data_IF_958973567487
#
_entry.id   IF_958973567487
#
_cell.length_a   1.000
_cell.length_b   1.000
_cell.length_c   1.000
_cell.angle_alpha   90.00
_cell.angle_beta   90.00
_cell.angle_gamma   90.00
#
_symmetry.space_group_name_H-M   'P 1'
#
loop_
_entity.id
_entity.type
_entity.pdbx_description
1 polymer ?
#
# COMPACT_ATOMS: atom_id res chain seq x y z
N UNK A 1 2.19 -26.20 12.83
CA UNK A 1 0.99 -25.66 11.90
C UNK A 1 1.09 -26.51 10.36
N UNK A 2 0.11 -27.17 9.80
CA UNK A 2 -0.16 -27.69 8.42
C UNK A 2 0.14 -26.49 7.55
N UNK A 3 1.13 -26.60 6.66
CA UNK A 3 1.13 -25.41 5.30
C UNK A 3 0.02 -25.36 4.99
N UNK A 4 -0.55 -23.66 4.29
CA UNK A 4 -1.59 -23.02 3.51
C UNK A 4 -1.79 -24.13 2.10
N UNK A 5 -0.96 -24.99 1.59
CA UNK A 5 -0.92 -25.80 0.67
C UNK A 5 -2.00 -27.34 0.68
N UNK A 6 -1.80 -27.38 2.04
CA UNK A 6 -2.95 -28.67 2.42
C UNK A 6 -4.81 -28.19 2.52
N UNK A 7 -4.78 -27.06 2.32
CA UNK A 7 -6.06 -26.46 2.86
C UNK A 7 -6.89 -26.07 1.74
N UNK A 8 -6.04 -25.93 0.13
CA UNK A 8 -6.70 -25.51 -0.50
C UNK A 8 -7.28 -26.83 -1.23
N UNK A 9 -7.52 -28.00 -0.56
CA UNK A 9 -8.34 -28.97 -1.33
C UNK A 9 -7.90 -29.72 -2.45
N UNK A 10 -6.67 -29.35 -3.05
CA UNK A 10 -6.15 -29.92 -4.14
C UNK A 10 -5.63 -31.08 -3.98
N UNK A 11 -5.13 -31.43 -2.93
CA UNK A 11 -3.76 -32.31 -2.75
C UNK A 11 -4.29 -33.66 -1.83
N UNK A 12 -4.15 -34.81 -2.10
CA UNK A 12 -4.45 -35.41 -0.95
C UNK A 12 -3.04 -36.74 -0.95
N UNK A 13 -2.99 -37.20 0.54
CA UNK A 13 -1.32 -38.11 0.48
C UNK A 13 -2.09 -39.33 0.05
N UNK A 14 -1.12 -40.10 -0.32
CA UNK A 14 -1.49 -41.33 -1.21
C UNK A 14 -1.67 -42.55 0.77
N UNK A 15 -2.28 -43.58 1.19
CA UNK A 15 -2.75 -44.21 2.11
C UNK A 15 -1.10 -45.19 2.02
N UNK A 16 -1.22 -45.59 1.17
CA UNK A 16 0.23 -46.58 1.09
C UNK A 16 1.29 -45.97 0.77
N UNK A 17 2.00 -44.85 0.83
CA UNK A 17 2.92 -44.09 0.35
C UNK A 17 2.88 -42.41 0.93
N UNK A 18 3.25 -41.58 2.17
CA UNK A 18 3.39 -40.73 2.63
C UNK A 18 4.55 -39.75 1.65
N UNK A 19 5.40 -40.31 0.89
CA UNK A 19 5.84 -39.78 -0.20
C UNK A 19 5.45 -39.09 -1.64
N UNK A 20 4.18 -39.80 -1.74
CA UNK A 20 3.26 -39.36 -2.62
C UNK A 20 1.97 -38.99 -2.39
N UNK A 21 1.70 -37.74 -3.44
CA UNK A 21 0.86 -36.90 -2.98
C UNK A 21 -0.12 -36.90 -4.68
N UNK A 22 -1.26 -37.41 -4.57
CA UNK A 22 -2.34 -36.94 -5.36
C UNK A 22 -3.25 -35.93 -5.57
N UNK A 23 -2.47 -35.29 -6.99
CA UNK A 23 -3.46 -34.08 -7.46
C UNK A 23 -5.10 -34.16 -7.74
N UNK A 24 -5.98 -33.98 -7.07
CA UNK A 24 -7.17 -34.02 -7.04
C UNK A 24 -7.73 -33.86 -8.56
N UNK A 25 -7.94 -32.24 -8.93
CA UNK A 25 -7.93 -32.14 -10.31
C UNK A 25 -7.39 -32.46 -11.73
N UNK A 26 -6.27 -33.30 -11.40
CA UNK A 26 -5.38 -33.80 -12.42
C UNK A 26 -6.05 -35.13 -12.32
N UNK A 27 -6.73 -35.74 -11.05
CA UNK A 27 -7.38 -37.06 -11.54
C UNK A 27 -8.56 -37.07 -11.95
N UNK A 28 -9.11 -36.48 -11.55
CA UNK A 28 -10.46 -35.73 -12.49
C UNK A 28 -10.41 -35.57 -14.20
N UNK A 29 -9.36 -35.04 -14.73
CA UNK A 29 -9.23 -34.79 -16.02
C UNK A 29 -8.42 -35.65 -16.43
N UNK A 30 -7.85 -36.87 -15.42
CA UNK A 30 -7.09 -38.38 -16.46
C UNK A 30 -5.85 -38.07 -16.94
N UNK A 31 -5.22 -36.81 -16.19
CA UNK A 31 -3.93 -36.57 -16.17
C UNK A 31 -3.28 -37.04 -15.17
N UNK A 32 -1.68 -37.04 -15.43
CA UNK A 32 -0.93 -37.28 -14.78
C UNK A 32 -0.99 -36.71 -13.26
N UNK A 33 -1.86 -37.18 -11.91
CA UNK A 33 -1.79 -36.71 -11.01
C UNK A 33 -0.81 -37.09 -9.76
N UNK A 34 0.18 -38.00 -9.87
CA UNK A 34 0.54 -38.24 -8.80
C UNK A 34 2.01 -37.57 -8.84
N UNK A 35 2.46 -37.07 -7.84
CA UNK A 35 3.82 -36.37 -7.16
C UNK A 35 4.10 -37.13 -6.41
N UNK A 36 5.23 -36.77 -6.19
CA UNK A 36 6.68 -37.32 -5.28
C UNK A 36 7.65 -35.98 -4.59
N UNK A 37 7.04 -36.03 -3.57
CA UNK A 37 7.38 -35.30 -2.01
C UNK A 37 8.89 -35.22 -1.47
N UNK A 38 9.92 -35.02 -2.64
CA UNK A 38 11.35 -34.69 -2.14
C UNK A 38 11.46 -33.86 -0.95
N UNK A 39 12.00 -34.86 0.00
CA UNK A 39 12.58 -34.40 1.62
C UNK A 39 11.48 -33.51 2.09
N UNK A 40 10.24 -33.56 2.32
CA UNK A 40 9.22 -33.32 3.04
C UNK A 40 8.79 -31.80 2.39
N UNK A 41 9.67 -31.09 1.46
CA UNK A 41 9.46 -29.60 0.86
C UNK A 41 8.54 -29.33 0.52
N UNK A 42 7.55 -28.52 0.10
CA UNK A 42 6.24 -28.11 -0.37
C UNK A 42 6.37 -27.21 -1.71
N UNK A 43 7.57 -27.42 -1.91
CA UNK A 43 7.99 -26.86 -3.07
C UNK A 43 7.86 -27.33 -4.32
N UNK A 44 7.72 -28.55 -4.35
CA UNK A 44 7.41 -29.36 -5.74
C UNK A 44 5.99 -29.37 -6.10
N UNK A 45 4.96 -29.15 -4.87
CA UNK A 45 3.55 -28.88 -4.93
C UNK A 45 3.31 -27.37 -5.16
N UNK A 46 3.99 -25.98 -4.94
CA UNK A 46 3.84 -24.86 -5.49
C UNK A 46 4.06 -24.50 -6.64
N UNK A 47 5.19 -25.56 -7.43
CA UNK A 47 5.75 -25.52 -8.28
C UNK A 47 4.97 -25.92 -9.65
N UNK A 48 4.10 -27.27 -9.19
CA UNK A 48 3.07 -27.67 -9.71
C UNK A 48 2.05 -26.86 -9.66
N UNK A 49 1.47 -26.39 -8.49
CA UNK A 49 0.15 -25.31 -8.26
C UNK A 49 0.31 -24.29 -9.48
N UNK A 50 1.22 -23.56 -9.26
CA UNK A 50 1.82 -22.39 -10.08
C UNK A 50 1.96 -22.80 -12.10
N UNK A 51 2.25 -24.15 -11.95
CA UNK A 51 2.50 -24.61 -13.26
C UNK A 51 1.29 -25.16 -14.14
N UNK A 52 0.42 -26.09 -13.44
CA UNK A 52 -0.47 -26.35 -14.30
C UNK A 52 -2.00 -26.22 -13.91
N UNK A 53 -2.23 -25.35 -12.89
CA UNK A 53 -3.45 -24.41 -12.44
C UNK A 53 -3.53 -22.80 -12.24
N UNK A 54 -2.37 -22.30 -12.75
CA UNK A 54 -2.73 -21.19 -12.69
C UNK A 54 -3.56 -20.38 -13.19
N UNK A 55 -4.78 -19.80 -12.16
CA UNK A 55 -5.74 -19.08 -12.40
C UNK A 55 -6.71 -20.23 -11.98
N UNK A 56 -6.40 -20.94 -11.54
CA UNK A 56 -7.67 -21.61 -10.85
C UNK A 56 -8.35 -21.62 -9.49
N UNK A 57 -9.32 -21.89 -9.49
CA UNK A 57 -9.87 -21.70 -7.77
C UNK A 57 -9.03 -22.27 -6.88
N UNK A 58 -8.26 -23.38 -7.28
CA UNK A 58 -6.83 -23.56 -5.76
C UNK A 58 -5.82 -22.27 -5.61
N UNK A 59 -5.49 -22.16 -6.66
CA UNK A 59 -4.36 -21.15 -7.07
C UNK A 59 -4.81 -19.60 -6.41
N UNK A 60 -6.21 -19.33 -6.46
CA UNK A 60 -6.90 -18.19 -5.88
C UNK A 60 -6.97 -18.61 -4.15
N UNK A 61 -7.74 -19.52 -3.80
CA UNK A 61 -7.44 -20.09 -2.42
C UNK A 61 -6.10 -20.31 -1.61
N UNK A 62 -4.94 -20.58 -2.32
CA UNK A 62 -3.48 -20.60 -2.02
C UNK A 62 -3.04 -19.21 -1.62
N UNK A 63 -3.59 -18.35 -2.89
CA UNK A 63 -3.05 -17.10 -2.87
C UNK A 63 -3.94 -16.40 -1.56
N UNK A 64 -4.84 -16.55 -1.68
CA UNK A 64 -5.98 -15.66 -0.52
C UNK A 64 -5.51 -16.58 1.30
N UNK A 65 -5.06 -17.57 1.22
CA UNK A 65 -4.70 -18.28 2.70
C UNK A 65 -3.39 -17.79 2.96
N UNK A 66 -2.22 -17.53 1.89
CA UNK A 66 -1.17 -16.52 2.04
C UNK A 66 -1.67 -15.00 2.28
N UNK A 67 -2.77 -14.55 2.09
CA UNK A 67 -3.20 -13.44 2.22
C UNK A 67 -3.67 -13.64 4.05
N UNK A 68 -4.53 -14.31 3.56
CA UNK A 68 -4.75 -14.61 5.06
C UNK A 68 -4.02 -15.48 6.76
N UNK A 69 -2.67 -15.18 6.32
CA UNK A 69 -1.92 -15.42 7.34
C UNK A 69 -0.74 -14.39 7.66
N UNK A 70 -1.13 -12.96 7.33
CA UNK A 70 -0.80 -11.93 8.02
C UNK A 70 -1.89 -12.13 9.55
N UNK A 71 -1.32 -12.16 10.38
CA UNK A 71 -2.32 -12.20 11.68
C UNK A 71 -3.23 -11.12 12.01
N UNK A 72 -3.44 -10.04 11.24
CA UNK A 72 -4.05 -8.96 11.25
C UNK A 72 -4.32 -7.98 10.38
N UNK A 73 -4.97 -8.65 9.16
CA UNK A 73 -5.37 -7.91 8.18
C UNK A 73 -6.41 -6.54 8.48
N UNK A 74 -5.94 -5.77 9.43
CA UNK A 74 -6.53 -5.08 9.86
C UNK A 74 -7.76 -3.94 9.59
N UNK A 75 -8.40 -4.11 9.72
CA UNK A 75 -10.02 -3.71 9.54
C UNK A 75 -10.19 -2.27 8.92
N UNK A 76 -10.62 -1.42 8.07
CA UNK A 76 -10.56 0.12 7.93
C UNK A 76 -10.93 1.09 8.74
N UNK A 77 -11.22 0.24 9.40
CA UNK A 77 -11.61 1.24 11.20
C UNK A 77 -10.24 1.04 12.01
N UNK A 78 -9.79 -0.05 12.11
CA UNK A 78 -8.09 -0.50 12.73
C UNK A 78 -7.46 -0.04 11.91
N UNK A 79 -7.06 0.36 11.18
CA UNK A 79 -6.19 1.16 9.95
C UNK A 79 -6.35 2.94 10.31
N UNK A 80 -7.63 2.92 10.29
CA UNK A 80 -8.11 4.38 10.05
C UNK A 80 -7.90 4.79 12.16
N UNK A 81 -8.15 4.34 12.42
CA UNK A 81 -7.80 4.67 14.58
C UNK A 81 -6.46 4.57 14.51
N UNK A 82 -5.49 3.53 14.07
CA UNK A 82 -4.15 3.70 13.96
C UNK A 82 -3.52 5.23 13.30
N UNK A 83 -3.63 5.16 12.16
CA UNK A 83 -3.18 6.36 11.62
C UNK A 83 -3.80 7.70 11.97
N UNK A 84 -4.79 8.09 12.51
CA UNK A 84 -5.78 9.11 13.37
C UNK A 84 -4.79 9.12 14.47
N UNK A 85 -4.17 8.46 15.32
CA UNK A 85 -3.98 8.05 16.45
C UNK A 85 -1.66 8.66 15.75
N UNK A 86 -1.67 8.45 15.30
CA UNK A 86 -0.19 8.26 14.49
C UNK A 86 -0.04 10.08 14.08
N UNK A 87 -1.54 11.23 13.85
CA UNK A 87 -1.32 12.19 13.71
C UNK A 87 -1.28 12.87 14.72
N UNK A 88 -1.51 12.92 15.90
CA UNK A 88 -1.40 13.53 16.75
C UNK A 88 -0.50 14.58 17.51
N UNK A 89 0.85 14.07 17.32
CA UNK A 89 1.72 15.25 17.18
C UNK A 89 1.64 16.03 15.95
N UNK A 90 1.76 15.88 14.96
CA UNK A 90 1.16 16.83 13.20
C UNK A 90 0.15 17.33 13.56
N UNK A 91 0.16 18.35 14.44
CA UNK A 91 -0.99 18.79 14.97
C UNK A 91 -1.14 20.15 13.48
N UNK A 92 -2.65 20.47 13.27
CA UNK A 92 -3.04 21.81 11.86
C UNK A 92 -3.72 22.75 13.03
N UNK A 93 -3.20 23.69 12.44
CA UNK A 93 -3.69 24.91 12.90
C UNK A 93 -3.28 25.98 12.78
N UNK A 94 -3.08 27.25 13.17
CA UNK A 94 -2.57 28.71 12.85
C UNK A 94 -1.49 28.69 13.89
N UNK A 95 -1.22 28.13 14.74
CA UNK A 95 -0.04 28.94 15.63
C UNK A 95 1.02 27.97 15.39
N UNK A 96 2.55 28.61 15.65
CA UNK A 96 3.87 28.41 15.26
C UNK A 96 4.18 26.79 14.86
N UNK A 97 4.11 26.44 15.60
CA UNK A 97 4.36 24.93 15.70
C UNK A 97 3.82 24.24 14.52
N UNK A 98 1.87 24.25 14.81
CA UNK A 98 1.01 23.77 13.53
C UNK A 98 1.51 23.89 12.05
N UNK A 99 2.05 25.22 11.84
CA UNK A 99 2.29 26.08 10.87
C UNK A 99 4.04 24.98 10.66
N UNK A 100 4.72 25.27 11.31
CA UNK A 100 6.28 24.36 11.08
C UNK A 100 6.14 22.88 10.28
N UNK A 101 5.19 22.19 11.09
CA UNK A 101 4.72 20.97 10.41
C UNK A 101 4.87 20.64 9.24
N UNK A 102 4.02 21.53 8.69
CA UNK A 102 3.76 21.90 7.46
C UNK A 102 4.80 22.04 6.79
N UNK A 103 5.76 23.19 7.10
CA UNK A 103 7.41 23.35 6.56
C UNK A 103 8.17 22.18 6.50
N UNK A 104 7.98 21.61 7.26
CA UNK A 104 9.19 20.80 8.07
C UNK A 104 8.79 19.81 6.97
N UNK A 105 7.53 19.29 6.16
CA UNK A 105 7.19 18.17 5.78
C UNK A 105 7.60 18.45 4.07
N UNK A 106 7.86 19.54 3.66
CA UNK A 106 8.47 20.46 2.69
C UNK A 106 9.87 20.47 2.39
N UNK A 107 10.55 20.51 3.67
CA UNK A 107 11.86 20.39 4.23
C UNK A 107 13.03 19.37 3.75
N UNK A 108 12.16 17.78 4.88
CA UNK A 108 12.20 16.78 4.30
C UNK A 108 11.73 16.52 2.93
N UNK A 109 10.82 16.55 2.15
CA UNK A 109 10.59 16.27 0.84
C UNK A 109 11.99 16.68 -0.18
N UNK A 110 12.16 18.06 0.20
CA UNK A 110 12.71 18.30 -0.62
C UNK A 110 14.63 18.22 -0.68
N UNK A 111 14.90 17.82 0.84
CA UNK A 111 16.04 17.57 0.83
C UNK A 111 16.32 16.02 0.13
N UNK A 112 15.10 14.95 0.52
CA UNK A 112 15.36 13.70 0.82
C UNK A 112 15.27 13.27 -1.35
N UNK A 113 14.17 14.11 -1.60
CA UNK A 113 13.19 13.98 -2.77
C UNK A 113 13.69 14.95 -4.14
N UNK A 114 14.88 15.34 -4.32
CA UNK A 114 15.28 16.68 -5.20
C UNK A 114 15.11 16.58 -6.60
N UNK A 115 14.72 15.32 -6.97
CA UNK A 115 14.62 15.13 -8.35
C UNK A 115 12.52 15.67 -8.42
N UNK A 116 11.93 15.31 -7.42
CA UNK A 116 10.14 15.72 -7.41
C UNK A 116 10.21 17.04 -7.44
N UNK A 117 11.64 17.69 -7.34
CA UNK A 117 10.72 19.37 -7.36
C UNK A 117 10.75 20.20 -8.41
N UNK A 118 10.70 19.10 -9.96
CA UNK A 118 10.55 19.43 -11.14
C UNK A 118 8.67 19.87 -10.94
N UNK A 119 7.86 18.97 -10.32
CA UNK A 119 6.57 19.34 -10.04
C UNK A 119 6.12 20.75 -9.31
N UNK A 120 6.99 21.53 -8.78
CA UNK A 120 6.89 22.83 -7.88
C UNK A 120 7.51 24.14 -8.98
N UNK A 121 6.70 24.30 -9.93
CA UNK A 121 7.33 25.42 -10.49
C UNK A 121 8.09 26.87 -9.84
N UNK A 122 8.89 27.23 -9.84
CA UNK A 122 9.76 28.34 -9.68
C UNK A 122 9.84 27.77 -7.92
N UNK A 123 10.38 26.76 -8.18
CA UNK A 123 10.96 26.10 -6.45
C UNK A 123 11.66 25.00 -7.29
N UNK A 124 12.20 24.68 -8.36
CA UNK A 124 12.88 23.37 -8.90
C UNK A 124 14.06 23.05 -8.00
N UNK A 125 14.81 23.98 -7.51
CA UNK A 125 16.04 24.25 -7.08
C UNK A 125 16.31 24.89 -5.45
N UNK A 126 14.84 24.79 -4.96
CA UNK A 126 14.80 25.63 -3.58
C UNK A 126 15.63 24.39 -2.76
N UNK A 127 16.29 24.66 -1.74
CA UNK A 127 16.76 23.93 -0.34
C UNK A 127 15.48 24.10 0.76
N UNK A 128 16.12 23.47 1.51
CA UNK A 128 15.52 23.45 3.28
C UNK A 128 15.53 24.87 3.58
N UNK A 129 16.39 25.25 3.46
CA UNK A 129 16.26 26.53 4.22
C UNK A 129 15.15 27.70 3.36
N UNK A 130 15.17 27.51 1.94
CA UNK A 130 14.57 28.32 0.66
C UNK A 130 12.98 28.21 1.43
N UNK A 131 12.63 26.74 1.76
CA UNK A 131 11.42 26.77 1.84
C UNK A 131 11.04 26.75 3.77
N UNK A 132 12.26 26.87 4.24
CA UNK A 132 12.07 27.27 5.89
C UNK A 132 11.15 29.03 5.53
N UNK A 133 11.74 29.70 4.75
CA UNK A 133 11.10 31.36 4.38
C UNK A 133 10.17 31.48 3.74
N UNK A 134 9.58 30.36 3.02
CA UNK A 134 8.75 30.73 2.42
C UNK A 134 7.17 30.38 2.70
N UNK A 135 6.50 31.30 2.55
CA UNK A 135 5.37 31.95 2.73
C UNK A 135 4.09 30.79 1.39
N UNK A 136 4.71 30.69 0.52
CA UNK A 136 4.06 29.43 -0.14
C UNK A 136 4.13 28.10 0.36
N UNK A 137 5.12 27.73 0.73
CA UNK A 137 5.20 26.49 1.50
C UNK A 137 4.84 25.82 3.13
N UNK A 138 4.56 27.26 3.81
CA UNK A 138 3.81 27.24 4.67
C UNK A 138 2.19 27.40 4.55
N UNK A 139 1.45 27.92 3.29
CA UNK A 139 0.36 27.60 2.97
C UNK A 139 0.37 25.95 2.46
N UNK A 140 0.98 25.90 1.65
CA UNK A 140 1.09 24.48 0.83
C UNK A 140 1.15 23.18 1.60
N UNK A 141 2.25 23.87 3.08
CA UNK A 141 2.25 22.75 4.03
C UNK A 141 1.56 22.34 4.69
N UNK A 142 0.53 23.57 5.12
CA UNK A 142 -1.29 23.41 5.76
C UNK A 142 -2.27 22.42 4.54
N UNK A 143 -2.05 22.81 3.50
CA UNK A 143 -2.71 21.80 2.40
C UNK A 143 -2.53 20.04 2.33
N UNK A 144 -1.02 20.17 2.99
CA UNK A 144 -0.69 18.50 2.78
C UNK A 144 -1.39 18.15 3.85
N UNK A 145 -0.90 19.01 4.74
CA UNK A 145 -1.53 18.26 6.36
C UNK A 145 -2.83 17.74 6.74
N UNK A 146 -3.38 19.30 6.06
CA UNK A 146 -5.01 18.84 5.83
C UNK A 146 -5.47 17.61 5.32
N UNK A 147 -5.20 17.30 4.14
CA UNK A 147 -5.08 15.99 3.11
C UNK A 147 -4.88 14.90 3.98
N UNK A 148 -3.62 14.92 4.48
CA UNK A 148 -3.01 13.63 5.37
C UNK A 148 -4.36 13.50 6.84
N UNK A 149 -4.42 14.33 7.40
CA UNK A 149 -5.61 14.52 8.16
C UNK A 149 -6.96 14.06 7.61
N UNK A 150 -7.30 14.29 6.40
CA UNK A 150 -8.58 13.97 5.88
C UNK A 150 -8.57 12.90 5.73
N UNK A 151 -7.81 11.72 4.93
CA UNK A 151 -7.60 10.78 4.14
C UNK A 151 -7.53 9.48 5.28
N UNK A 152 -7.08 10.08 6.52
CA UNK A 152 -7.23 9.04 7.52
C UNK A 152 -8.34 8.81 8.34
N UNK A 153 -9.24 10.29 8.37
CA UNK A 153 -10.36 10.57 9.70
C UNK A 153 -11.37 9.76 8.26
N UNK A 154 -11.54 9.56 7.36
CA UNK A 154 -12.28 9.48 6.65
C UNK A 154 -12.17 7.65 5.73
N UNK A 155 -11.35 7.33 6.04
CA UNK A 155 -10.58 6.04 5.17
C UNK A 155 -11.51 5.13 5.61
N UNK A 156 -12.52 4.56 6.99
CA UNK A 156 -13.35 3.89 7.00
C UNK A 156 -14.63 3.48 5.81
N UNK A 157 -14.86 5.16 5.51
CA UNK A 157 -15.92 5.36 4.67
C UNK A 157 -15.23 5.16 3.29
N UNK A 158 -15.13 4.05 3.16
CA UNK A 158 -14.78 4.26 1.76
C UNK A 158 -15.15 4.97 0.25
N UNK A 159 -16.65 5.09 0.17
CA UNK A 159 -17.39 6.24 -0.36
C UNK A 159 -16.73 7.77 -0.28
N UNK A 160 -16.52 8.08 0.70
CA UNK A 160 -15.94 9.70 0.86
C UNK A 160 -14.39 9.61 0.40
N UNK A 161 -13.47 8.57 0.89
CA UNK A 161 -12.47 8.34 1.23
C UNK A 161 -12.17 8.42 -0.72
N UNK A 162 -12.69 6.89 -1.49
CA UNK A 162 -12.86 7.47 -2.71
C UNK A 162 -12.77 8.14 -3.72
N UNK A 163 -14.09 9.10 -2.84
CA UNK A 163 -14.18 10.72 -3.45
C UNK A 163 -13.29 11.74 -3.51
N UNK A 164 -12.98 11.77 -2.11
CA UNK A 164 -11.76 12.37 -1.77
C UNK A 164 -9.99 12.00 -2.83
N UNK A 165 -9.83 10.98 -3.00
CA UNK A 165 -9.11 10.36 -3.75
C UNK A 165 -9.16 11.36 -5.41
N UNK A 166 -9.91 11.02 -5.67
CA UNK A 166 -10.62 11.48 -7.26
C UNK A 166 -10.40 12.60 -7.34
N UNK A 167 -10.86 13.77 -6.25
CA UNK A 167 -10.87 14.63 -6.38
C UNK A 167 -9.14 15.10 -6.18
N UNK A 168 -8.39 14.87 -5.14
CA UNK A 168 -7.14 14.77 -5.18
C UNK A 168 -6.62 14.45 -6.25
N UNK A 169 -7.03 13.82 -7.20
CA UNK A 169 -6.37 13.34 -8.38
C UNK A 169 -6.61 14.61 -9.46
N UNK A 170 -7.53 14.87 -9.13
CA UNK A 170 -8.54 15.94 -10.41
C UNK A 170 -7.60 17.53 -10.05
N UNK A 171 -7.28 17.81 -8.85
CA UNK A 171 -6.77 18.95 -8.36
C UNK A 171 -5.54 19.02 -9.20
N UNK A 172 -4.52 17.98 -9.04
CA UNK A 172 -3.02 17.90 -9.44
C UNK A 172 -2.82 17.13 -11.10
N UNK A 173 -3.46 16.87 -11.54
CA UNK A 173 -3.84 16.85 -13.63
C UNK A 173 -2.96 18.00 -14.08
N UNK A 174 -3.00 18.64 -13.75
CA UNK A 174 -2.34 20.63 -14.46
C UNK A 174 -0.68 19.58 -14.23
N UNK A 175 -0.40 18.84 -13.31
CA UNK A 175 0.89 19.01 -12.87
C UNK A 175 2.11 17.86 -13.52
N UNK A 176 0.90 16.77 -14.16
CA UNK A 176 1.61 15.82 -15.22
C UNK A 176 2.26 14.84 -14.83
N UNK A 177 1.64 14.96 -13.29
CA UNK A 177 2.80 13.66 -12.90
C UNK A 177 3.03 12.34 -13.19
N UNK A 178 3.90 11.55 -13.13
CA UNK A 178 4.15 10.26 -13.42
C UNK A 178 2.94 9.69 -12.63
N UNK A 179 2.22 8.35 -13.39
CA UNK A 179 1.12 7.88 -12.12
C UNK A 179 1.48 6.88 -11.24
N UNK A 180 3.04 6.62 -11.22
CA UNK A 180 3.69 5.47 -9.82
C UNK A 180 4.05 6.31 -8.70
N UNK A 181 4.15 7.74 -8.93
CA UNK A 181 3.96 9.01 -7.73
C UNK A 181 3.14 8.90 -6.91
N UNK A 182 1.71 8.13 -7.34
CA UNK A 182 0.11 8.33 -6.70
C UNK A 182 0.60 7.49 -5.29
N UNK A 183 1.61 5.93 -5.44
CA UNK A 183 2.02 5.17 -4.69
C UNK A 183 3.52 5.42 -3.76
N UNK A 184 4.52 5.71 -4.47
CA UNK A 184 5.55 6.53 -4.11
C UNK A 184 5.39 7.71 -2.86
N UNK A 185 4.66 8.42 -3.19
CA UNK A 185 3.86 8.86 -2.09
C UNK A 185 3.99 8.34 -0.91
N UNK A 186 3.26 7.83 -0.56
CA UNK A 186 3.29 6.99 1.10
C UNK A 186 4.74 6.29 1.60
N UNK A 187 5.68 6.74 0.73
CA UNK A 187 7.24 5.95 1.62
C UNK A 187 7.56 7.27 2.03
N UNK A 188 7.62 8.86 0.72
CA UNK A 188 7.81 10.06 1.74
C UNK A 188 7.35 10.50 3.22
N UNK A 189 5.90 10.38 3.03
CA UNK A 189 4.95 10.52 3.97
C UNK A 189 5.33 9.54 4.94
N UNK A 190 5.67 8.59 5.48
CA UNK A 190 5.94 7.53 6.18
C UNK A 190 7.21 7.92 6.83
N UNK A 191 8.01 8.14 5.88
CA UNK A 191 9.87 8.51 6.14
C UNK A 191 9.90 9.92 6.89
N UNK A 192 9.26 11.26 6.58
CA UNK A 192 8.78 12.55 7.17
C UNK A 192 8.24 11.99 8.92
N UNK A 193 7.42 11.28 8.63
CA UNK A 193 6.62 10.94 9.74
C UNK A 193 7.75 10.00 11.21
N UNK A 194 8.84 9.16 10.68
CA UNK A 194 9.49 8.97 11.28
C UNK A 194 10.39 10.25 11.49
N UNK A 195 10.73 11.03 10.95
CA UNK A 195 11.53 12.27 11.57
C UNK A 195 10.56 13.34 12.83
N UNK A 196 9.64 12.86 12.70
CA UNK A 196 8.62 13.68 13.59
C UNK A 196 7.71 13.28 14.61
N UNK A 197 7.72 11.95 14.55
CA UNK A 197 7.13 11.11 15.86
C UNK A 197 8.00 9.39 16.02
N UNK A 198 7.60 8.86 17.24
CA UNK A 198 7.97 7.55 17.25
C UNK A 198 6.82 6.94 16.17
N UNK A 199 7.03 6.73 15.17
CA UNK A 199 6.41 5.80 14.31
C UNK A 199 6.46 4.32 14.28
N UNK A 200 5.45 3.55 14.87
CA UNK A 200 5.61 2.17 15.65
C UNK A 200 5.53 1.47 13.74
N UNK A 201 5.90 0.21 13.81
CA UNK A 201 6.04 -0.34 12.77
C UNK A 201 4.62 -0.91 12.80
N UNK A 202 3.39 -0.91 13.43
CA UNK A 202 2.11 -1.14 13.14
C UNK A 202 1.57 0.31 12.19
N UNK A 203 1.79 1.47 12.88
CA UNK A 203 1.35 2.52 12.08
C UNK A 203 1.91 2.83 11.05
N UNK A 204 3.43 2.46 10.61
CA UNK A 204 3.77 2.74 9.22
C UNK A 204 3.14 1.69 8.58
N UNK A 205 3.00 0.41 9.10
CA UNK A 205 1.99 -0.61 7.60
C UNK A 205 0.56 0.08 7.81
N UNK A 206 0.12 0.77 8.97
CA UNK A 206 -1.40 0.97 8.42
C UNK A 206 -1.42 1.91 7.33
N UNK A 207 -0.32 2.77 7.24
CA UNK A 207 -0.42 3.97 6.20
C UNK A 207 0.27 3.72 4.91
N UNK A 208 0.82 2.40 4.93
CA UNK A 208 1.70 1.46 3.21
C UNK A 208 0.51 1.13 2.86
N UNK A 209 -0.95 0.24 3.78
CA UNK A 209 -2.05 -0.38 3.24
C UNK A 209 -2.77 0.94 2.84
N UNK A 210 -3.28 1.85 4.14
CA UNK A 210 -4.05 2.99 3.17
C UNK A 210 -3.85 3.62 1.72
N UNK A 211 -2.59 3.63 2.09
CA UNK A 211 -1.67 4.31 0.65
C UNK A 211 -1.65 3.02 -0.46
N UNK A 212 -1.62 2.14 -0.01
CA UNK A 212 -2.05 0.55 -1.18
C UNK A 212 -3.56 1.19 -2.15
N UNK A 213 -4.77 1.56 -1.17
CA UNK A 213 -5.91 1.81 -1.51
C UNK A 213 -5.93 3.33 -2.04
N UNK A 214 -5.17 4.40 -1.57
CA UNK A 214 -5.35 5.43 -2.60
C UNK A 214 -5.06 5.31 -3.96
N UNK A 215 -3.44 4.84 -4.07
CA UNK A 215 -3.27 4.70 -5.30
C UNK A 215 -4.03 3.55 -6.29
N UNK A 216 -4.45 2.56 -5.93
CA UNK A 216 -5.10 2.18 -6.58
C UNK A 216 -6.77 2.45 -6.85
N UNK A 217 -7.30 3.54 -6.48
CA UNK A 217 -8.22 4.42 -6.65
C UNK A 217 -7.55 5.69 -7.71
N UNK A 218 -6.77 5.85 -7.45
CA UNK A 218 -6.22 7.06 -8.01
C UNK A 218 -6.05 6.79 -9.40
N UNK A 219 -4.97 5.44 -9.86
CA UNK A 219 -4.68 5.02 -10.70
C UNK A 219 -6.20 4.66 -11.89
N UNK A 220 -7.02 3.73 -11.18
CA UNK A 220 -8.31 3.22 -11.86
C UNK A 220 -9.06 4.48 -12.23
N UNK A 221 -9.00 5.54 -11.37
CA UNK A 221 -9.55 7.06 -11.61
C UNK A 221 -8.85 7.69 -13.16
N UNK A 222 -7.66 7.93 -12.64
CA UNK A 222 -6.51 7.99 -14.42
C UNK A 222 -6.76 7.58 -15.82
N UNK A 223 -7.27 6.31 -15.29
CA UNK A 223 -7.99 5.13 -16.82
C UNK A 223 -9.24 5.78 -17.05
N UNK A 224 -10.40 6.26 -15.72
CA UNK A 224 -11.52 6.43 -16.49
C UNK A 224 -11.00 7.97 -17.13
N UNK A 225 -10.39 8.36 -17.11
CA UNK A 225 -10.11 10.13 -17.27
C UNK A 225 -9.37 9.78 -18.91
N UNK A 226 -9.23 8.42 -19.08
CA UNK A 226 -8.40 8.37 -20.30
C UNK A 226 -6.96 8.96 -20.13
N UNK A 227 -6.02 9.00 -19.15
CA UNK A 227 -4.72 9.90 -19.04
C UNK A 227 -3.53 9.11 -18.64
N UNK A 228 -2.52 8.86 -18.55
CA UNK A 228 -1.68 8.04 -18.10
C UNK A 228 -1.80 7.44 -16.88
N UNK A 229 -1.73 6.13 -16.74
CA UNK A 229 -2.08 5.39 -15.33
C UNK A 229 -1.07 4.22 -15.10
#
# INVERSE_FOLDING_TARGET
MKHPIWQIGLYKLMANDKTLVECLDCKERRLKSVLKLSNRSIKGLKVHLFGKHKGSIYADKYANIGRAKSPNMSTREEIQAICVASLKQLKIGVGEEELQNGKDFYKFFFTNYPTLRVYFKGAEKYEAEDVQKSERFEKQGQRILIAMHLVANVYSNEMLFNAYVRETVNRHRQFKMEPSLWKAFWTVWTGFMETKVDLTEQAKSAWMSLGEDFAEEALAHLKRLGIPH
#
